data_IF_244360069822
#
_entry.id   IF_244360069822
#
_cell.length_a   1.000
_cell.length_b   1.000
_cell.length_c   1.000
_cell.angle_alpha   90.00
_cell.angle_beta   90.00
_cell.angle_gamma   90.00
#
_symmetry.space_group_name_H-M   'P 1'
#
loop_
_entity.id
_entity.type
_entity.pdbx_description
1 polymer ?
#
# COMPACT_ATOMS: atom_id res chain seq x y z
N UNK A 1 2.65 17.65 17.52
CA UNK A 1 2.39 16.37 17.42
C UNK A 1 1.31 16.22 16.43
N UNK A 2 -0.45 16.38 16.09
CA UNK A 2 -1.20 15.97 15.56
C UNK A 2 -1.05 16.55 14.45
N UNK A 3 -0.60 17.90 14.13
CA UNK A 3 -0.64 18.44 12.84
C UNK A 3 0.36 17.78 12.20
N UNK A 4 1.27 17.50 12.79
CA UNK A 4 2.85 16.94 11.84
C UNK A 4 1.81 15.34 11.65
N UNK A 5 1.19 14.43 12.62
CA UNK A 5 1.02 13.25 12.22
C UNK A 5 -0.02 13.41 10.78
N UNK A 6 -1.08 14.21 11.03
CA UNK A 6 -2.15 14.69 9.74
C UNK A 6 -1.06 14.92 8.56
N UNK A 7 -0.13 15.51 8.58
CA UNK A 7 0.54 16.33 7.23
C UNK A 7 1.35 14.63 6.76
N UNK A 8 2.55 13.75 7.78
CA UNK A 8 2.81 12.43 6.99
C UNK A 8 1.96 12.26 6.16
N UNK A 9 0.64 11.37 6.91
CA UNK A 9 -0.40 10.70 6.29
C UNK A 9 -0.79 11.47 4.97
N UNK A 10 -0.76 12.80 4.66
CA UNK A 10 -1.31 13.33 3.64
C UNK A 10 -0.62 13.06 2.95
N UNK A 11 1.21 13.16 2.49
CA UNK A 11 2.04 13.22 2.11
C UNK A 11 2.09 11.42 1.41
N UNK A 12 1.99 10.67 2.28
CA UNK A 12 1.72 9.03 2.25
C UNK A 12 1.34 9.00 1.22
N UNK A 13 -0.21 9.47 1.66
CA UNK A 13 -1.43 9.04 0.76
C UNK A 13 -1.59 9.65 -0.60
N UNK A 14 -1.05 11.12 -0.51
CA UNK A 14 -0.18 11.53 -1.69
C UNK A 14 0.93 10.68 -3.25
N UNK A 15 1.80 10.36 -2.44
CA UNK A 15 2.83 10.10 -3.32
C UNK A 15 3.11 8.97 -2.93
N UNK A 16 3.09 7.89 -2.31
CA UNK A 16 3.37 6.55 -2.28
C UNK A 16 2.18 5.51 -2.37
N UNK A 17 0.65 5.74 -1.64
CA UNK A 17 0.04 5.11 -1.77
C UNK A 17 -0.58 4.51 -3.01
N UNK A 18 -1.05 3.50 -3.49
CA UNK A 18 -1.25 3.04 -4.67
C UNK A 18 -2.71 1.68 -4.18
N UNK A 19 -3.08 1.29 -5.25
CA UNK A 19 -4.41 0.37 -4.80
C UNK A 19 -3.48 -1.25 -4.58
N UNK A 20 -2.27 -0.91 -4.62
CA UNK A 20 -1.58 -2.56 -4.30
C UNK A 20 -0.47 -2.45 -3.45
N UNK A 21 -0.40 -1.09 -2.73
CA UNK A 21 0.41 -0.85 -1.48
C UNK A 21 1.22 0.50 -1.44
N UNK A 22 2.33 0.54 -1.17
CA UNK A 22 3.31 1.64 -1.25
C UNK A 22 4.22 1.77 -1.61
N UNK A 23 4.48 2.59 -2.52
CA UNK A 23 5.70 2.57 -3.32
C UNK A 23 6.89 2.65 -2.06
N UNK A 24 8.01 2.45 -2.73
CA UNK A 24 9.71 2.85 -1.79
C UNK A 24 9.91 4.00 -2.01
N UNK A 25 9.55 4.12 -2.96
CA UNK A 25 10.14 6.31 -3.22
C UNK A 25 8.98 6.59 -4.03
N UNK A 26 9.04 7.72 -3.98
CA UNK A 26 7.90 8.16 -4.50
C UNK A 26 8.40 9.01 -6.15
N UNK A 27 7.09 8.81 -7.10
CA UNK A 27 7.57 9.54 -8.45
C UNK A 27 7.97 10.69 -8.54
N UNK A 28 8.93 10.44 -9.65
CA UNK A 28 9.38 11.82 -9.83
C UNK A 28 10.67 12.44 -9.00
N UNK A 29 10.67 11.19 -7.66
CA UNK A 29 12.72 11.48 -7.09
C UNK A 29 13.31 11.03 -7.90
N UNK A 30 14.99 11.19 -7.75
CA UNK A 30 15.78 10.64 -8.56
C UNK A 30 16.21 9.63 -7.91
N UNK A 31 16.30 8.45 -9.13
CA UNK A 31 16.14 7.35 -8.80
C UNK A 31 14.94 6.68 -8.95
N UNK A 32 13.88 6.83 -8.99
CA UNK A 32 13.00 6.20 -9.02
C UNK A 32 12.66 5.09 -10.17
N UNK A 33 12.48 4.16 -9.85
CA UNK A 33 12.23 2.90 -11.03
C UNK A 33 11.48 1.80 -10.39
N UNK A 34 9.68 2.39 -11.18
CA UNK A 34 8.99 1.71 -11.09
C UNK A 34 8.62 0.05 -11.58
N UNK A 35 9.27 -0.63 -12.27
CA UNK A 35 9.17 -1.91 -13.10
C UNK A 35 10.19 -2.96 -12.06
N UNK A 36 9.58 -4.04 -11.54
CA UNK A 36 10.39 -5.03 -11.24
C UNK A 36 10.70 -5.98 -12.54
N UNK A 37 11.73 -5.62 -13.40
CA UNK A 37 11.97 -6.67 -14.24
C UNK A 37 13.18 -6.85 -15.04
N UNK A 38 13.72 -7.41 -15.57
CA UNK A 38 14.90 -7.89 -16.60
C UNK A 38 15.70 -8.77 -15.40
N UNK A 39 17.43 -8.68 -15.98
CA UNK A 39 17.84 -9.58 -15.02
C UNK A 39 18.05 -9.37 -13.50
N UNK A 40 19.33 -10.33 -13.11
CA UNK A 40 18.64 -9.94 -11.40
C UNK A 40 19.47 -8.49 -11.01
N UNK A 41 20.35 -8.28 -11.55
CA UNK A 41 20.91 -6.94 -11.48
C UNK A 41 19.59 -5.86 -11.57
N UNK A 42 19.27 -5.78 -12.55
CA UNK A 42 17.90 -4.87 -12.87
C UNK A 42 16.71 -5.05 -11.72
N UNK A 43 16.62 -5.76 -11.62
CA UNK A 43 15.61 -6.37 -10.45
C UNK A 43 15.95 -5.58 -8.64
N UNK A 44 16.68 -5.79 -8.49
CA UNK A 44 17.66 -5.69 -7.12
C UNK A 44 17.72 -3.96 -7.30
N UNK A 45 18.28 -3.36 -8.32
CA UNK A 45 18.23 -1.90 -8.13
C UNK A 45 16.46 -1.39 -8.49
N UNK A 46 15.60 -2.26 -8.34
CA UNK A 46 14.12 -1.82 -8.54
C UNK A 46 14.10 -1.84 -7.28
N UNK A 47 14.16 -2.86 -6.10
CA UNK A 47 13.62 -3.46 -5.56
C UNK A 47 12.86 -2.57 -4.11
N UNK A 48 13.93 -1.59 -4.24
CA UNK A 48 13.38 -0.51 -3.15
C UNK A 48 13.51 0.83 -3.58
N UNK A 49 13.59 1.00 -4.80
CA UNK A 49 13.55 2.19 -5.29
C UNK A 49 12.33 2.24 -6.63
N UNK A 50 11.27 2.29 -5.89
CA UNK A 50 9.87 2.82 -6.80
C UNK A 50 8.93 1.58 -6.53
N UNK A 51 9.30 0.28 -6.64
CA UNK A 51 8.30 -0.53 -6.66
C UNK A 51 7.14 -0.82 -5.40
N UNK A 52 5.77 -1.35 -5.81
CA UNK A 52 5.08 -1.43 -4.99
C UNK A 52 5.23 -2.25 -3.30
N UNK A 53 5.52 -2.28 -2.33
CA UNK A 53 5.19 -3.45 -0.97
C UNK A 53 4.08 -3.21 -0.77
N UNK A 54 3.26 -4.91 -0.52
CA UNK A 54 1.67 -5.10 -0.37
C UNK A 54 2.07 -4.41 1.79
N UNK A 55 2.52 -5.22 2.39
CA UNK A 55 2.96 -5.04 3.67
C UNK A 55 3.12 -3.83 3.96
N UNK A 56 3.88 -2.84 3.77
CA UNK A 56 3.56 -1.43 4.25
C UNK A 56 2.32 -0.57 4.14
N UNK A 57 1.04 -1.31 4.03
CA UNK A 57 -0.42 -0.90 3.83
C UNK A 57 -0.72 -1.26 4.96
N UNK A 58 -0.34 -2.00 6.00
CA UNK A 58 -0.91 -2.42 7.10
C UNK A 58 -0.32 -1.50 8.64
N UNK A 59 0.84 -0.45 7.54
CA UNK A 59 1.77 0.47 9.00
C UNK A 59 0.94 1.62 8.63
N UNK A 60 0.53 2.30 7.59
CA UNK A 60 0.02 2.98 6.78
C UNK A 60 -1.80 2.92 8.02
N UNK A 61 -2.44 1.85 7.47
CA UNK A 61 -3.59 1.34 7.96
C UNK A 61 -3.49 1.74 9.64
N UNK A 62 -2.82 1.14 10.46
CA UNK A 62 -2.53 1.53 11.71
C UNK A 62 -2.03 3.32 12.45
N UNK A 63 -1.56 3.45 11.91
CA UNK A 63 -0.95 4.92 11.41
C UNK A 63 -2.07 5.72 11.11
N UNK A 64 -3.25 5.52 10.21
CA UNK A 64 -4.22 6.54 9.85
C UNK A 64 -5.24 6.41 11.05
N UNK A 65 -5.78 4.88 11.41
CA UNK A 65 -6.59 4.84 12.48
C UNK A 65 -6.16 5.22 13.71
N UNK A 66 -5.15 5.31 13.84
CA UNK A 66 -4.51 6.23 14.88
C UNK A 66 -4.86 7.46 15.01
N UNK A 67 -4.29 8.43 13.94
CA UNK A 67 -4.71 9.86 13.85
C UNK A 67 -6.51 10.02 14.07
N UNK A 68 -7.43 9.13 13.47
CA UNK A 68 -8.81 8.97 13.71
C UNK A 68 -9.09 9.48 15.02
N UNK A 69 -8.35 8.14 15.57
CA UNK A 69 -8.84 8.11 17.43
C UNK A 69 -8.16 9.41 18.08
N UNK A 70 -7.26 9.97 17.64
CA UNK A 70 -6.87 11.15 18.30
C UNK A 70 -7.66 12.29 18.56
N UNK A 71 -8.03 12.63 16.88
CA UNK A 71 -9.46 13.96 16.42
C UNK A 71 -10.18 14.15 17.58
N UNK A 72 -10.44 15.48 17.51
CA UNK A 72 -11.04 16.09 18.74
C UNK A 72 -12.35 16.41 17.73
N UNK A 73 -11.88 17.15 16.55
CA UNK A 73 -12.90 17.82 16.08
C UNK A 73 -13.91 16.86 15.45
N UNK A 74 -15.06 16.99 15.85
CA UNK A 74 -15.67 15.90 15.12
C UNK A 74 -16.33 15.74 13.91
N UNK A 75 -16.37 16.76 12.91
CA UNK A 75 -16.67 17.18 11.47
C UNK A 75 -15.42 16.62 10.95
N UNK A 76 -14.41 17.15 11.41
CA UNK A 76 -13.29 16.23 10.59
C UNK A 76 -12.76 15.10 11.07
N UNK A 77 -13.44 14.55 12.27
CA UNK A 77 -12.81 13.31 12.32
C UNK A 77 -14.01 12.37 11.60
N UNK A 78 -15.36 12.81 11.08
CA UNK A 78 -15.92 11.86 11.00
C UNK A 78 -15.62 11.85 9.07
N UNK A 79 -14.81 12.87 8.42
CA UNK A 79 -14.37 12.95 7.07
C UNK A 79 -13.39 12.24 6.97
N UNK A 80 -12.27 12.13 8.34
CA UNK A 80 -11.40 11.06 7.89
C UNK A 80 -11.54 9.69 8.34
N UNK A 81 -12.47 9.14 8.99
CA UNK A 81 -13.23 8.02 8.73
C UNK A 81 -13.92 7.62 7.36
N UNK A 82 -14.33 8.64 6.75
CA UNK A 82 -15.09 7.92 5.27
C UNK A 82 -14.07 7.84 4.29
N UNK A 83 -12.69 8.75 4.57
CA UNK A 83 -11.67 8.61 3.32
C UNK A 83 -10.55 6.90 3.47
N UNK A 84 -11.02 6.56 5.11
CA UNK A 84 -10.38 5.03 5.82
C UNK A 84 -11.61 3.98 5.32
N UNK A 85 -12.53 4.58 5.50
CA UNK A 85 -13.90 3.54 4.88
C UNK A 85 -13.62 2.92 3.39
N UNK A 86 -13.11 4.34 2.62
CA UNK A 86 -12.97 4.38 1.23
C UNK A 86 -11.48 3.50 0.79
N UNK A 87 -10.51 3.51 1.96
CA UNK A 87 -8.97 2.78 1.34
C UNK A 87 -9.06 1.27 2.34
N UNK A 88 -10.06 1.01 2.56
CA UNK A 88 -10.37 -0.23 3.44
C UNK A 88 -11.21 -0.98 2.39
N UNK A 89 -12.12 -0.45 1.74
CA UNK A 89 -12.93 -1.08 0.27
C UNK A 89 -12.09 -0.76 -0.86
N UNK A 90 -10.83 -0.14 -1.22
CA UNK A 90 -10.10 -0.07 -2.10
C UNK A 90 -9.34 -1.33 -1.87
N UNK A 91 -8.74 -1.67 -0.80
CA UNK A 91 -7.97 -3.30 -0.71
C UNK A 91 -8.85 -4.03 -0.68
N UNK A 92 -10.24 -4.43 -0.26
CA UNK A 92 -10.46 -5.24 -0.82
C UNK A 92 -10.82 -5.51 -1.52
N UNK A 93 -11.17 -4.47 -2.68
CA UNK A 93 -11.62 -4.62 -3.76
C UNK A 93 -10.79 -5.52 -4.81
N UNK A 94 -9.32 -4.62 -4.45
CA UNK A 94 -7.86 -5.08 -5.02
C UNK A 94 -7.29 -6.57 -4.89
N UNK A 95 -7.80 -6.63 -3.79
CA UNK A 95 -7.16 -7.99 -3.03
C UNK A 95 -8.15 -9.25 -3.63
N UNK A 96 -9.62 -8.91 -3.54
CA UNK A 96 -10.53 -10.09 -3.77
C UNK A 96 -10.25 -10.52 -6.00
N UNK A 97 -9.82 -9.78 -6.11
CA UNK A 97 -9.61 -9.88 -7.49
C UNK A 97 -7.75 -10.36 -7.62
N UNK A 98 -7.28 -9.85 -6.75
CA UNK A 98 -5.63 -10.46 -6.85
C UNK A 98 -5.61 -12.05 -6.78
N UNK A 99 -6.26 -12.10 -5.66
CA UNK A 99 -6.15 -13.40 -4.99
C UNK A 99 -6.40 -14.70 -5.98
N UNK A 100 -7.60 -14.49 -7.03
CA UNK A 100 -7.96 -15.19 -8.07
C UNK A 100 -6.89 -15.18 -9.17
N UNK A 101 -6.31 -14.34 -9.72
CA UNK A 101 -5.62 -13.45 -10.86
C UNK A 101 -4.35 -13.44 -10.74
N UNK A 102 -3.79 -14.07 -9.69
CA UNK A 102 -2.28 -13.35 -9.54
C UNK A 102 -0.86 -14.86 -9.87
N UNK A 103 -0.25 -14.01 -9.76
CA UNK A 103 1.15 -15.66 -9.92
C UNK A 103 0.74 -16.76 -9.02
N UNK A 104 0.10 -16.50 -7.81
CA UNK A 104 -0.34 -17.65 -7.14
C UNK A 104 -2.23 -17.60 -6.40
N UNK A 105 -2.86 -18.55 -7.12
CA UNK A 105 -3.74 -18.67 -6.60
C UNK A 105 -4.22 -18.63 -4.92
N UNK A 106 -5.10 -17.84 -3.96
CA UNK A 106 -5.55 -17.89 -2.96
C UNK A 106 -4.12 -16.76 -2.39
N UNK A 107 -3.01 -16.37 -2.48
CA UNK A 107 -1.99 -15.92 -1.87
C UNK A 107 -1.97 -13.78 -2.70
N UNK A 108 -0.79 -13.64 -2.01
CA UNK A 108 -0.62 -12.45 -2.56
C UNK A 108 0.96 -12.31 -2.77
N UNK A 109 1.27 -11.78 -4.03
CA UNK A 109 2.57 -11.97 -4.27
C UNK A 109 3.57 -10.57 -3.26
N UNK A 110 4.58 -10.81 -3.36
CA UNK A 110 5.97 -9.76 -2.02
C UNK A 110 6.02 -8.30 -2.52
N UNK A 111 6.03 -8.22 -4.12
CA UNK A 111 5.68 -6.39 -4.55
C UNK A 111 4.78 -6.76 -5.84
N UNK A 112 5.05 -5.24 -6.49
CA UNK A 112 4.35 -5.23 -7.52
C UNK A 112 4.85 -3.91 -8.24
N UNK A 113 4.77 -4.11 -9.45
CA UNK A 113 5.59 -2.64 -10.67
C UNK A 113 4.36 -1.11 -9.39
N UNK A 114 5.32 -0.05 -9.71
CA UNK A 114 4.29 0.81 -9.08
C UNK A 114 3.45 1.91 -10.21
N UNK A 115 3.48 1.42 -11.57
CA UNK A 115 2.93 1.96 -12.57
C UNK A 115 2.25 0.80 -13.06
N UNK A 116 0.93 1.05 -14.09
CA UNK A 116 0.44 0.46 -15.22
C UNK A 116 1.41 -0.01 -16.04
N UNK A 117 1.37 -1.25 -16.64
CA UNK A 117 0.54 -2.50 -15.47
C UNK A 117 0.87 -2.77 -14.19
N UNK A 118 0.33 -2.94 -13.48
CA UNK A 118 0.43 -3.45 -11.49
C UNK A 118 1.26 -4.58 -11.62
N UNK A 119 2.05 -5.27 -12.61
CA UNK A 119 2.49 -6.54 -12.27
C UNK A 119 3.14 -7.01 -11.21
N UNK A 120 2.36 -8.57 -10.76
CA UNK A 120 3.11 -9.05 -9.44
C UNK A 120 4.70 -9.31 -9.34
N UNK A 121 5.16 -9.31 -8.77
CA UNK A 121 7.21 -9.48 -8.93
C UNK A 121 7.33 -10.26 -7.28
N UNK A 122 8.59 -10.76 -7.47
CA UNK A 122 9.11 -11.25 -6.04
C UNK A 122 8.30 -12.68 -5.90
N UNK A 123 8.40 -12.82 -4.34
CA UNK A 123 7.91 -14.60 -4.20
C UNK A 123 6.60 -14.43 -4.86
N UNK A 124 6.12 -15.13 -5.35
CA UNK A 124 4.35 -15.10 -5.56
C UNK A 124 3.31 -15.39 -4.33
N UNK A 125 4.23 -15.80 -3.46
CA UNK A 125 3.47 -15.78 -2.20
C UNK A 125 3.95 -15.36 -0.74
N UNK A 126 3.40 -13.94 -0.21
CA UNK A 126 4.38 -13.62 0.90
C UNK A 126 3.45 -13.66 1.87
N UNK A 127 3.84 -14.07 3.13
CA UNK A 127 2.94 -14.41 4.39
C UNK A 127 2.95 -12.66 4.58
N UNK A 128 3.69 -11.67 4.96
CA UNK A 128 3.33 -10.09 5.30
C UNK A 128 2.32 -9.38 4.55
N UNK A 129 2.73 -9.61 3.13
CA UNK A 129 2.05 -9.18 2.06
C UNK A 129 0.13 -9.37 2.35
N UNK A 130 -0.04 -10.90 2.83
CA UNK A 130 -1.21 -11.76 3.45
C UNK A 130 -1.68 -11.31 4.58
N UNK A 131 -0.79 -11.38 5.60
CA UNK A 131 -1.06 -11.02 6.81
C UNK A 131 -1.77 -9.65 7.19
N UNK A 132 -0.99 -8.49 6.63
CA UNK A 132 -1.28 -7.17 6.35
C UNK A 132 -2.68 -6.93 5.66
N UNK A 133 -2.82 -7.29 4.31
CA UNK A 133 -4.44 -7.05 3.90
C UNK A 133 -5.26 -8.17 4.70
N UNK A 134 -4.92 -9.04 5.14
CA UNK A 134 -6.40 -10.31 5.98
C UNK A 134 -6.49 -9.21 7.36
N UNK A 135 -5.68 -8.03 7.80
CA UNK A 135 -5.47 -7.42 8.48
C UNK A 135 -6.48 -6.37 8.96
N UNK A 136 -6.55 -5.82 7.43
CA UNK A 136 -7.10 -4.69 6.72
C UNK A 136 -8.44 -4.88 6.91
N UNK A 137 -8.71 -5.88 5.93
CA UNK A 137 -9.86 -6.69 5.70
C UNK A 137 -10.65 -7.01 6.40
N UNK A 138 -10.40 -7.71 7.63
CA UNK A 138 -11.10 -8.41 8.93
C UNK A 138 -11.90 -7.21 9.87
N UNK A 139 -11.67 -5.95 9.52
CA UNK A 139 -12.32 -4.47 9.83
C UNK A 139 -13.52 -3.68 9.15
N UNK A 140 -13.76 -4.76 7.87
CA UNK A 140 -15.18 -4.58 7.35
C UNK A 140 -16.24 -5.29 8.17
#
# INVERSE_FOLDING_TARGET
MRELNKNIINVVDKKLLTDYGLRTLAKGEDGYIPYYEGDAYKRDMSYHQGVVWVWLMGLYFDAFKNIINDEKDRLEKEKMKIEFEKFINSVFTTFKIEINNSQGIGTISELYNSETPYIAGGTFSQAWSVSEVLKIISRI
#
